data_IF_412122849510
#
_entry.id   IF_412122849510
#
_cell.length_a   1.000
_cell.length_b   1.000
_cell.length_c   1.000
_cell.angle_alpha   90.00
_cell.angle_beta   90.00
_cell.angle_gamma   90.00
#
_symmetry.space_group_name_H-M   'P 1'
#
loop_
_entity.id
_entity.type
_entity.pdbx_description
1 polymer ?
#
# COMPACT_ATOMS: atom_id res chain seq x y z
N UNK A 1 -11.10 -11.77 -9.98
CA UNK A 1 -10.53 -12.44 -7.87
C UNK A 1 -9.65 -10.83 -7.69
N UNK A 2 -10.12 -11.20 -6.44
CA UNK A 2 -9.45 -9.58 -5.51
C UNK A 2 -8.48 -10.21 -4.94
N UNK A 3 -7.05 -9.29 -4.94
CA UNK A 3 -6.04 -9.70 -4.45
C UNK A 3 -5.20 -8.76 -3.44
N UNK A 4 -5.48 -8.37 -2.29
CA UNK A 4 -4.33 -7.71 -1.15
C UNK A 4 -2.94 -7.93 -1.62
N UNK A 5 -2.55 -7.05 -1.29
CA UNK A 5 -0.94 -7.03 -1.44
C UNK A 5 -0.39 -7.36 -0.42
N UNK A 6 0.50 -8.11 0.52
CA UNK A 6 0.95 -8.68 1.26
C UNK A 6 1.58 -7.79 2.00
N UNK A 7 1.90 -7.61 3.71
CA UNK A 7 3.22 -6.89 3.93
C UNK A 7 3.04 -4.88 3.75
N UNK A 8 2.05 -4.79 2.57
CA UNK A 8 2.02 -3.34 2.43
C UNK A 8 0.85 -2.45 2.34
N UNK A 9 0.56 -1.12 2.86
CA UNK A 9 -0.59 -0.82 3.14
C UNK A 9 -0.49 0.70 2.27
N UNK A 10 -1.08 1.10 0.84
CA UNK A 10 -1.08 1.67 0.15
C UNK A 10 -2.11 3.17 0.86
N UNK A 11 -1.82 4.02 0.43
CA UNK A 11 -2.90 5.48 0.53
C UNK A 11 -4.19 5.26 -0.32
N UNK A 12 -5.22 5.56 0.14
CA UNK A 12 -6.51 5.30 -0.78
C UNK A 12 -6.48 6.41 -1.68
N UNK A 13 -7.21 6.13 -2.63
CA UNK A 13 -7.73 7.23 -4.10
C UNK A 13 -8.22 8.22 -3.22
N UNK A 14 -8.69 8.54 -2.02
CA UNK A 14 -9.30 9.93 -1.59
C UNK A 14 -8.28 10.17 -0.66
N UNK A 15 -6.84 9.74 -0.22
CA UNK A 15 -5.90 10.48 0.25
C UNK A 15 -4.80 11.13 -0.90
N UNK A 16 -5.64 12.28 -1.38
CA UNK A 16 -5.19 13.19 -2.30
C UNK A 16 -3.52 13.71 -1.82
N UNK A 17 -2.73 13.28 -2.88
CA UNK A 17 -2.40 12.83 -3.73
C UNK A 17 -1.84 11.66 -4.26
N UNK A 18 -1.74 11.26 -2.82
CA UNK A 18 -0.89 10.08 -2.16
C UNK A 18 -1.26 8.36 -2.97
N UNK A 19 -2.75 8.28 -2.86
CA UNK A 19 -3.57 7.13 -3.13
C UNK A 19 -3.23 6.98 -4.65
N UNK A 20 -3.58 8.44 -5.59
CA UNK A 20 -3.40 8.22 -7.35
C UNK A 20 -1.96 7.77 -7.44
N UNK A 21 -1.27 8.67 -6.65
CA UNK A 21 0.47 8.19 -6.93
C UNK A 21 0.55 6.67 -6.94
N UNK A 22 0.53 6.33 -5.64
CA UNK A 22 0.55 4.88 -5.37
C UNK A 22 -0.07 4.02 -6.49
N UNK A 23 -1.42 4.39 -7.19
CA UNK A 23 -2.30 3.48 -8.27
C UNK A 23 -1.62 3.70 -9.33
N UNK A 24 -0.90 4.31 -9.57
CA UNK A 24 0.04 4.81 -11.05
C UNK A 24 0.76 4.27 -10.68
N UNK A 25 1.90 3.92 -9.60
CA UNK A 25 3.25 3.38 -9.70
C UNK A 25 2.92 1.82 -9.14
N UNK A 26 1.56 1.26 -9.08
CA UNK A 26 1.22 0.15 -9.35
C UNK A 26 1.15 -0.42 -10.76
N UNK A 27 0.70 0.57 -11.64
CA UNK A 27 -0.12 0.12 -12.54
C UNK A 27 1.31 0.26 -13.71
N UNK A 28 2.65 1.20 -13.37
CA UNK A 28 3.66 0.77 -13.75
C UNK A 28 4.42 -0.12 -13.66
N UNK A 29 4.09 -0.71 -12.58
CA UNK A 29 4.74 -2.12 -12.32
C UNK A 29 4.17 -2.90 -13.12
N UNK A 30 2.75 -2.89 -13.57
CA UNK A 30 1.93 -4.14 -13.65
C UNK A 30 0.79 -3.39 -14.61
N UNK A 31 1.36 -3.15 -15.61
CA UNK A 31 0.37 -2.54 -16.66
C UNK A 31 -0.91 -3.59 -16.63
N UNK A 32 -2.15 -2.64 -17.28
CA UNK A 32 -3.35 -3.67 -17.80
C UNK A 32 -3.17 -4.27 -18.52
N UNK A 33 -3.50 -5.69 -18.80
CA UNK A 33 -3.06 -6.20 -20.10
C UNK A 33 -2.22 -7.42 -19.64
N UNK A 34 -1.25 -6.99 -18.40
CA UNK A 34 0.11 -7.69 -18.31
C UNK A 34 -0.08 -8.97 -18.04
N UNK A 35 1.02 -9.61 -18.01
CA UNK A 35 1.10 -11.19 -17.06
C UNK A 35 2.00 -10.83 -16.18
N UNK A 36 1.11 -11.39 -14.80
CA UNK A 36 2.15 -11.25 -13.86
C UNK A 36 1.97 -12.36 -12.75
N UNK A 37 3.36 -12.84 -11.90
CA UNK A 37 2.71 -13.83 -11.13
C UNK A 37 2.29 -13.23 -9.65
N UNK A 38 1.39 -14.36 -9.68
CA UNK A 38 0.85 -14.20 -7.89
C UNK A 38 1.69 -15.39 -7.04
N UNK A 39 2.57 -14.66 -6.28
CA UNK A 39 2.40 -15.94 -4.95
C UNK A 39 1.50 -15.62 -4.21
N UNK A 40 0.85 -16.60 -4.00
CA UNK A 40 -0.45 -16.72 -2.98
C UNK A 40 0.45 -17.12 -1.17
N UNK A 41 0.06 -15.89 -0.66
CA UNK A 41 0.73 -16.54 1.32
C UNK A 41 -0.64 -16.86 1.42
N UNK A 42 -1.81 -16.29 1.48
CA UNK A 42 -2.68 -16.82 2.50
C UNK A 42 -4.16 -15.93 1.67
N UNK A 43 -5.24 -16.31 2.21
CA UNK A 43 -6.60 -16.14 1.96
C UNK A 43 -6.62 -15.36 3.35
N UNK A 44 -7.25 -13.92 3.20
CA UNK A 44 -8.02 -13.56 4.39
C UNK A 44 -9.66 -13.82 4.64
N UNK A 45 -10.37 -13.34 6.02
CA UNK A 45 -11.90 -13.82 5.91
C UNK A 45 -13.11 -12.99 4.87
N UNK A 46 -12.30 -12.01 4.37
CA UNK A 46 -13.28 -11.61 3.40
C UNK A 46 -12.90 -12.04 1.99
N UNK A 47 -11.98 -13.54 1.94
CA UNK A 47 -12.29 -14.26 0.66
C UNK A 47 -11.17 -13.24 -0.77
N UNK A 48 -10.35 -12.55 -0.22
CA UNK A 48 -9.18 -11.87 -0.76
C UNK A 48 -8.21 -13.06 -0.78
N UNK A 49 -7.06 -12.98 -1.87
CA UNK A 49 -6.22 -13.66 -1.93
C UNK A 49 -4.97 -12.17 -1.46
N UNK A 50 -4.27 -12.96 -0.58
CA UNK A 50 -3.45 -12.05 0.14
C UNK A 50 -1.90 -12.76 -0.76
N UNK A 51 -1.55 -11.89 -1.21
CA UNK A 51 -0.25 -12.54 -2.30
C UNK A 51 0.75 -11.50 -2.32
N UNK A 52 1.80 -11.54 -3.42
CA UNK A 52 3.24 -11.29 -3.51
C UNK A 52 2.73 -11.01 -5.20
N UNK A 53 3.34 -9.60 -5.63
CA UNK A 53 3.46 -9.98 -7.31
C UNK A 53 4.70 -9.64 -7.64
N UNK A 54 4.78 -10.16 -8.66
CA UNK A 54 6.26 -10.65 -9.43
C UNK A 54 6.17 -9.89 -10.71
N UNK A 55 7.00 -9.48 -11.38
CA UNK A 55 6.73 -9.05 -13.16
C UNK A 55 8.06 -8.34 -13.23
N UNK A 56 9.08 -9.33 -14.40
CA UNK A 56 10.14 -9.00 -15.11
C UNK A 56 11.33 -8.91 -14.12
N UNK A 57 11.10 -9.61 -12.98
CA UNK A 57 12.29 -9.66 -12.05
C UNK A 57 12.11 -8.69 -10.90
N UNK A 58 11.06 -8.22 -10.85
CA UNK A 58 10.77 -7.31 -9.77
C UNK A 58 9.41 -7.88 -8.77
N UNK A 59 9.62 -7.82 -7.63
CA UNK A 59 8.91 -8.49 -6.16
C UNK A 59 8.87 -6.90 -6.20
N UNK A 60 7.45 -6.73 -6.89
CA UNK A 60 6.09 -5.43 -6.43
C UNK A 60 6.34 -5.41 -5.38
N UNK A 61 5.75 -5.87 -4.70
CA UNK A 61 5.20 -5.64 -3.44
C UNK A 61 6.16 -4.93 -2.44
N UNK A 62 7.43 -5.68 -2.56
CA UNK A 62 8.72 -4.77 -1.38
C UNK A 62 9.60 -3.63 -2.49
N UNK A 63 9.17 -3.70 -3.93
CA UNK A 63 9.54 -2.25 -4.56
C UNK A 63 8.42 -1.29 -4.36
N UNK A 64 7.12 -1.04 -4.07
CA UNK A 64 6.61 0.20 -4.07
C UNK A 64 6.63 0.43 -2.55
N UNK A 65 7.03 -0.53 -1.68
CA UNK A 65 7.49 0.27 -0.26
C UNK A 65 9.16 0.52 -0.47
N UNK A 66 10.20 0.33 -1.48
CA UNK A 66 11.24 1.16 -1.36
C UNK A 66 11.00 2.24 -1.58
N UNK A 67 10.30 2.53 -3.08
CA UNK A 67 10.02 3.51 -3.92
C UNK A 67 9.26 4.90 -3.00
N UNK A 68 8.31 4.17 -2.09
CA UNK A 68 7.86 5.10 -1.23
C UNK A 68 6.88 5.50 -1.50
N UNK A 69 5.87 4.09 -1.97
CA UNK A 69 4.44 4.43 -2.88
C UNK A 69 3.69 3.68 -1.63
N UNK A 70 3.66 2.75 -0.95
CA UNK A 70 3.40 2.02 0.27
C UNK A 70 3.93 2.29 1.61
N UNK A 71 3.33 2.11 2.26
CA UNK A 71 3.69 1.28 3.61
C UNK A 71 4.24 -0.05 4.05
N UNK A 72 4.60 -0.08 5.11
CA UNK A 72 4.57 -1.65 5.61
C UNK A 72 4.32 -1.28 6.30
N UNK A 73 2.85 -2.66 6.87
CA UNK A 73 1.92 -3.02 6.94
C UNK A 73 2.15 -3.39 8.31
N UNK A 74 2.64 -3.26 9.17
CA UNK A 74 3.79 -3.48 10.85
C UNK A 74 2.72 -4.94 11.10
N UNK A 75 1.36 -4.98 11.35
CA UNK A 75 0.46 -6.01 12.12
C UNK A 75 0.59 -7.48 11.47
N UNK A 76 0.53 -7.42 9.78
CA UNK A 76 0.98 -8.41 9.31
C UNK A 76 2.25 -8.26 8.15
N UNK A 77 3.09 -7.63 8.68
CA UNK A 77 4.49 -7.87 8.19
C UNK A 77 5.59 -8.24 8.82
N UNK A 78 6.24 -9.87 9.01
CA UNK A 78 7.45 -10.23 9.55
C UNK A 78 8.43 -10.42 8.35
N UNK A 79 8.21 -9.92 7.69
CA UNK A 79 9.83 -10.06 7.02
C UNK A 79 10.63 -8.65 6.44
N UNK A 80 11.90 -8.98 6.96
CA UNK A 80 13.02 -8.08 7.04
C UNK A 80 12.90 -7.75 5.90
N UNK A 81 13.06 -7.78 4.20
CA UNK A 81 13.04 -6.73 3.03
C UNK A 81 12.22 -6.19 3.24
N UNK A 82 11.20 -5.62 4.00
CA UNK A 82 10.02 -4.64 3.90
C UNK A 82 10.64 -3.74 4.91
N UNK A 83 10.75 -3.79 6.01
CA UNK A 83 11.46 -2.86 6.79
C UNK A 83 12.96 -2.11 6.23
N UNK A 84 13.89 -3.28 5.64
CA UNK A 84 14.89 -3.01 5.11
C UNK A 84 14.70 -1.54 3.63
N UNK A 85 13.53 -1.86 2.89
CA UNK A 85 12.87 -0.88 1.66
C UNK A 85 12.70 0.01 2.11
N UNK A 86 11.75 -0.06 3.36
CA UNK A 86 11.03 1.28 4.40
C UNK A 86 11.99 2.17 4.93
N UNK A 87 13.27 1.48 5.53
CA UNK A 87 14.24 2.39 5.92
C UNK A 87 14.89 3.32 4.55
N UNK A 88 15.16 2.51 3.24
CA UNK A 88 15.59 3.26 2.31
C UNK A 88 14.92 4.38 1.97
N UNK A 89 13.51 4.31 1.57
CA UNK A 89 12.78 5.39 1.43
C UNK A 89 12.62 6.54 2.39
N UNK A 90 12.95 6.02 3.50
CA UNK A 90 12.15 6.89 4.43
C UNK A 90 13.84 7.99 4.76
N UNK A 91 15.01 7.25 4.40
CA UNK A 91 16.16 7.88 5.00
C UNK A 91 16.59 8.87 3.62
N UNK A 92 15.81 8.58 2.02
CA UNK A 92 15.87 9.65 0.98
C UNK A 92 14.54 10.40 0.69
N UNK A 93 13.41 10.43 1.71
CA UNK A 93 12.85 11.17 1.42
C UNK A 93 11.50 10.83 0.42
N UNK A 94 11.44 9.22 0.19
CA UNK A 94 10.88 9.40 -1.30
C UNK A 94 8.97 9.14 -1.16
N UNK A 95 8.28 9.55 -1.93
CA UNK A 95 6.87 9.13 -2.04
C UNK A 95 6.10 9.68 -0.34
N UNK A 96 5.70 8.71 0.02
CA UNK A 96 5.01 9.13 1.46
C UNK A 96 5.81 9.70 1.96
N UNK A 97 7.13 9.60 2.26
CA UNK A 97 8.13 9.78 3.16
C UNK A 97 8.59 11.12 3.04
N UNK A 98 8.55 11.78 1.86
CA UNK A 98 8.72 12.98 1.94
C UNK A 98 7.82 14.42 2.54
N UNK A 99 6.93 14.41 3.71
CA UNK A 99 6.76 15.03 4.09
C UNK A 99 5.41 14.36 5.29
N UNK A 100 6.19 14.71 6.36
CA UNK A 100 5.15 14.18 7.74
C UNK A 100 3.33 14.25 7.23
N UNK A 101 2.81 13.07 7.52
CA UNK A 101 1.07 13.00 8.00
C UNK A 101 0.99 11.31 7.60
N UNK A 102 -0.32 11.41 7.63
CA UNK A 102 -1.50 10.24 7.63
C UNK A 102 -1.20 9.17 6.42
N UNK A 103 -0.28 9.74 5.20
CA UNK A 103 -0.06 9.10 3.86
C UNK A 103 1.08 7.71 4.51
N UNK A 104 1.86 8.00 5.54
CA UNK A 104 2.77 7.28 6.09
C UNK A 104 1.54 6.44 6.83
N UNK A 105 0.85 6.22 7.26
CA UNK A 105 0.27 4.98 8.05
C UNK A 105 -1.34 5.20 7.36
N UNK A 106 -1.27 4.66 6.03
CA UNK A 106 -2.79 4.57 5.67
C UNK A 106 -3.80 4.10 6.71
N UNK A 107 -3.29 2.76 7.08
CA UNK A 107 -4.56 2.18 8.26
C UNK A 107 -5.13 3.36 9.34
N UNK A 108 -4.16 3.95 9.37
CA UNK A 108 -4.74 5.46 10.47
C UNK A 108 -5.83 6.36 9.88
N UNK A 109 -5.13 6.63 8.48
CA UNK A 109 -6.13 7.59 7.70
C UNK A 109 -7.93 7.22 7.61
N UNK A 110 -7.48 5.28 7.11
CA UNK A 110 -9.02 4.67 6.93
C UNK A 110 -9.67 4.68 8.25
N UNK A 111 -9.39 4.95 9.57
CA UNK A 111 -9.95 4.57 10.66
C UNK A 111 -9.90 5.95 10.85
N UNK A 112 -9.55 7.45 11.33
CA UNK A 112 -9.98 8.49 10.95
C UNK A 112 -10.60 9.04 10.25
N UNK A 113 -11.06 8.90 9.15
CA UNK A 113 -11.88 9.21 7.82
C UNK A 113 -13.21 8.64 8.48
N UNK A 114 -13.42 7.38 8.57
CA UNK A 114 -14.15 6.89 9.48
C UNK A 114 -15.11 7.38 10.36
N UNK A 115 -14.17 7.36 11.82
CA UNK A 115 -14.47 8.46 12.50
C UNK A 115 -15.49 9.75 12.36
N UNK A 116 -14.29 10.20 11.27
CA UNK A 116 -15.26 11.93 11.08
C UNK A 116 -16.43 11.58 10.36
N UNK A 117 -16.45 10.90 9.61
CA UNK A 117 -17.78 10.82 8.20
C UNK A 117 -19.21 10.82 9.22
N UNK A 118 -19.14 9.90 9.57
CA UNK A 118 -20.45 9.96 10.91
C UNK A 118 -21.18 10.96 11.16
N UNK A 119 -20.52 12.00 11.50
CA UNK A 119 -20.66 13.14 12.53
C UNK A 119 -21.16 14.06 11.34
N UNK A 120 -21.90 13.66 10.24
CA UNK A 120 -22.63 14.92 9.38
C UNK A 120 -23.83 15.25 10.08
N UNK A 121 -23.87 15.25 10.06
CA UNK A 121 -24.33 15.81 10.08
C UNK A 121 -24.94 15.56 10.33
N UNK A 122 -25.19 15.95 10.86
CA UNK A 122 -25.89 16.16 11.00
C UNK A 122 -26.71 17.09 10.01
N UNK A 123 -27.16 16.77 9.39
CA UNK A 123 -26.96 17.71 9.18
C UNK A 123 -28.23 17.88 9.23
N UNK A 124 -27.55 17.74 8.65
CA UNK A 124 -28.30 17.49 8.70
C UNK A 124 -27.97 17.64 8.86
#
# INVERSE_FOLDING_TARGET
MKVRLHCIDAPELAQAPWGRRSAEALRGYAPAGSVVDLETVTTDRYGRIVGVLHARGVRINVEMVRQGFAAVYEKYCAKPAYYDAREEARAAGRGIWAVPGLQQRPWEWRHRGAEFIPLPKPQG
#
